data_IF_245258114537
#
_entry.id   IF_245258114537
#
_cell.length_a   1.000
_cell.length_b   1.000
_cell.length_c   1.000
_cell.angle_alpha   90.00
_cell.angle_beta   90.00
_cell.angle_gamma   90.00
#
_symmetry.space_group_name_H-M   'P 1'
#
loop_
_entity.id
_entity.type
_entity.pdbx_description
1 polymer ?
#
# COMPACT_ATOMS: atom_id res chain seq x y z
N UNK A 1 17.19 -3.67 16.39
CA UNK A 1 16.18 -4.57 16.16
C UNK A 1 16.83 -5.69 15.89
N UNK A 2 15.68 -6.45 16.85
CA UNK A 2 15.53 -8.21 16.76
C UNK A 2 15.41 -8.99 15.92
N UNK A 3 15.75 -9.67 14.95
CA UNK A 3 15.86 -10.64 13.97
C UNK A 3 14.74 -12.03 14.75
N UNK A 4 13.79 -12.38 13.96
CA UNK A 4 12.94 -13.64 14.18
C UNK A 4 12.82 -14.64 13.00
N UNK A 5 12.98 -16.03 13.25
CA UNK A 5 12.83 -16.87 12.19
C UNK A 5 11.55 -17.08 11.37
N UNK A 6 10.84 -16.98 12.20
CA UNK A 6 8.81 -16.85 11.49
C UNK A 6 8.39 -15.62 11.51
N UNK A 7 7.39 -15.39 10.94
CA UNK A 7 6.24 -14.78 11.41
C UNK A 7 5.55 -14.83 12.67
N UNK A 8 5.11 -15.50 12.85
CA UNK A 8 4.95 -15.95 14.45
C UNK A 8 5.90 -15.23 15.48
N UNK A 9 6.95 -16.13 15.30
CA UNK A 9 8.18 -14.81 16.59
C UNK A 9 8.17 -13.79 16.17
N UNK A 10 7.98 -13.22 14.93
CA UNK A 10 8.49 -11.71 14.77
C UNK A 10 7.05 -10.67 15.72
N UNK A 11 6.19 -11.70 15.33
CA UNK A 11 4.50 -11.03 15.84
C UNK A 11 4.04 -11.21 17.75
N UNK A 12 5.18 -12.04 17.84
CA UNK A 12 5.08 -12.63 19.39
C UNK A 12 5.41 -10.91 20.29
N UNK A 13 4.00 -10.92 21.21
CA UNK A 13 4.24 -9.48 21.78
C UNK A 13 4.31 -8.67 22.00
N UNK A 14 3.95 -8.49 20.16
CA UNK A 14 3.97 -6.93 19.43
C UNK A 14 2.71 -5.80 19.37
N UNK A 15 2.02 -4.80 19.81
CA UNK A 15 1.39 -4.51 19.60
C UNK A 15 0.67 -3.92 17.70
N UNK A 16 1.19 -3.31 17.29
CA UNK A 16 1.55 -3.62 15.79
C UNK A 16 2.51 -4.62 15.27
N UNK A 17 1.71 -5.10 13.92
CA UNK A 17 2.26 -6.15 13.68
C UNK A 17 2.26 -5.17 11.68
N UNK A 18 3.42 -5.58 11.07
CA UNK A 18 3.50 -4.40 9.62
C UNK A 18 4.01 -5.51 8.82
N UNK A 19 3.42 -5.84 7.56
CA UNK A 19 3.64 -6.37 6.53
C UNK A 19 3.76 -5.73 5.11
N UNK A 20 4.72 -6.22 4.20
CA UNK A 20 4.58 -5.82 2.71
C UNK A 20 5.19 -7.11 2.42
N UNK A 21 4.52 -8.15 1.26
CA UNK A 21 4.91 -8.85 0.61
C UNK A 21 4.29 -8.89 -1.04
N UNK A 22 4.26 -9.78 -1.37
CA UNK A 22 4.47 -9.88 -3.23
C UNK A 22 2.73 -10.16 -3.67
N UNK A 23 1.92 -10.62 -2.84
CA UNK A 23 0.41 -11.03 -3.85
C UNK A 23 0.15 -11.66 -2.60
N UNK A 24 -1.63 -12.39 -3.13
CA UNK A 24 -2.68 -12.79 -2.21
C UNK A 24 -1.89 -14.10 -1.58
N UNK A 25 -1.55 -15.08 -2.26
CA UNK A 25 -0.83 -15.97 -1.53
C UNK A 25 0.26 -16.17 -0.53
N UNK A 26 1.33 -15.01 -1.23
CA UNK A 26 2.37 -14.89 0.49
C UNK A 26 1.68 -14.31 1.19
N UNK A 27 0.87 -13.12 1.02
CA UNK A 27 -0.05 -12.84 2.23
C UNK A 27 -0.94 -13.80 2.92
N UNK A 28 -1.33 -14.86 2.70
CA UNK A 28 -1.96 -15.84 3.14
C UNK A 28 -1.13 -17.16 4.09
N UNK A 29 -0.23 -17.13 3.57
CA UNK A 29 1.04 -17.64 4.24
C UNK A 29 2.01 -16.89 5.18
N UNK A 30 2.05 -16.01 5.16
CA UNK A 30 3.10 -14.92 6.52
C UNK A 30 1.72 -14.25 7.08
N UNK A 31 0.34 -14.69 6.98
CA UNK A 31 -0.36 -14.55 8.09
C UNK A 31 -0.89 -15.87 8.66
N UNK A 32 -1.53 -16.86 8.00
CA UNK A 32 -2.29 -17.80 8.27
C UNK A 32 -1.73 -19.45 8.09
N UNK A 33 -0.59 -19.30 7.47
CA UNK A 33 0.43 -20.04 7.65
C UNK A 33 0.85 -21.08 8.55
N UNK A 34 1.82 -22.07 8.72
CA UNK A 34 1.83 -23.20 9.59
C UNK A 34 2.57 -22.41 10.73
N UNK A 35 3.47 -21.18 10.58
CA UNK A 35 4.25 -20.27 11.00
C UNK A 35 4.21 -18.78 11.06
N UNK A 36 2.60 -18.55 10.94
CA UNK A 36 1.99 -17.35 10.21
C UNK A 36 1.78 -16.26 11.78
N UNK A 37 2.04 -15.09 11.28
CA UNK A 37 1.81 -14.43 12.66
C UNK A 37 0.89 -14.28 13.09
N UNK A 38 -0.93 -14.67 12.35
CA UNK A 38 -1.71 -14.81 13.31
C UNK A 38 -1.89 -15.39 15.07
N UNK A 39 -0.57 -17.03 14.76
CA UNK A 39 -0.35 -17.98 15.69
C UNK A 39 0.08 -17.12 16.65
N UNK A 40 1.06 -16.21 16.18
CA UNK A 40 1.71 -15.57 17.38
C UNK A 40 1.22 -14.10 18.11
N UNK A 41 0.13 -13.86 17.33
CA UNK A 41 -0.29 -12.10 18.09
C UNK A 41 -1.08 -12.57 19.12
N UNK A 42 -0.76 -11.00 19.73
CA UNK A 42 -2.11 -11.00 21.29
C UNK A 42 -3.40 -10.72 20.94
N UNK A 43 -4.18 -10.87 21.61
CA UNK A 43 -5.08 -10.37 21.93
C UNK A 43 -5.33 -8.52 21.72
N UNK A 44 -6.00 -8.18 21.11
CA UNK A 44 -5.79 -6.53 21.04
C UNK A 44 -5.01 -6.15 19.92
N UNK A 45 -3.75 -6.66 19.43
CA UNK A 45 -3.00 -6.28 18.34
C UNK A 45 -3.55 -5.79 17.21
N UNK A 46 -2.95 -5.03 16.27
CA UNK A 46 -2.95 -4.46 15.12
C UNK A 46 -2.69 -5.27 14.14
N UNK A 47 -2.87 -5.92 13.04
CA UNK A 47 -1.89 -5.97 11.97
C UNK A 47 -2.20 -5.03 10.91
N UNK A 48 -1.40 -4.48 10.29
CA UNK A 48 -1.24 -3.50 9.08
C UNK A 48 -0.74 -4.30 7.70
N UNK A 49 -1.48 -4.26 6.84
CA UNK A 49 -1.02 -5.04 5.74
C UNK A 49 -0.64 -3.98 4.50
N UNK A 50 0.64 -3.38 4.31
CA UNK A 50 1.31 -2.38 3.07
C UNK A 50 1.09 -3.20 1.87
N UNK A 51 1.00 -4.81 1.54
CA UNK A 51 0.65 -5.21 0.15
C UNK A 51 -0.57 -4.79 -0.84
N UNK A 52 -0.06 -4.70 -1.82
CA UNK A 52 -1.25 -4.69 -3.19
C UNK A 52 -1.71 -5.92 -3.49
N UNK A 53 -2.93 -5.87 -2.84
CA UNK A 53 -3.19 -7.88 -2.98
C UNK A 53 -5.06 -7.47 -3.18
N UNK A 54 -5.70 -8.47 -3.59
CA UNK A 54 -7.05 -8.70 -3.75
C UNK A 54 -7.97 -7.89 -2.63
N UNK A 55 -9.13 -7.48 -2.61
CA UNK A 55 -10.24 -6.98 -1.46
C UNK A 55 -10.60 -8.62 -1.09
N UNK A 56 -10.52 -9.30 -1.71
CA UNK A 56 -11.54 -10.54 -1.42
C UNK A 56 -10.19 -11.51 -0.17
N UNK A 57 -9.11 -11.16 -0.42
CA UNK A 57 -8.35 -11.87 0.56
C UNK A 57 -8.01 -10.84 2.03
N UNK A 58 -8.02 -10.04 1.72
CA UNK A 58 -8.04 -8.54 2.77
C UNK A 58 -9.29 -9.14 4.06
N UNK A 59 -10.56 -9.04 3.11
CA UNK A 59 -12.01 -9.12 4.19
C UNK A 59 -11.99 -10.72 4.82
N UNK A 60 -11.05 -11.77 4.12
CA UNK A 60 -11.31 -13.19 4.24
C UNK A 60 -10.04 -12.64 5.60
N UNK A 61 -8.89 -12.67 5.51
CA UNK A 61 -7.91 -12.46 6.76
C UNK A 61 -8.59 -11.29 7.61
N UNK A 62 -9.27 -9.93 7.56
CA UNK A 62 -9.82 -9.15 8.58
C UNK A 62 -10.63 -10.44 9.66
N UNK A 63 -11.67 -11.02 8.83
CA UNK A 63 -12.78 -11.82 9.36
C UNK A 63 -11.96 -13.00 10.39
N UNK A 64 -10.57 -13.52 9.82
CA UNK A 64 -9.69 -14.44 10.93
C UNK A 64 -9.39 -13.81 11.63
N UNK A 65 -9.41 -12.62 11.88
CA UNK A 65 -8.00 -11.63 12.57
C UNK A 65 -8.73 -11.07 13.49
N UNK A 66 -10.73 -10.96 13.21
CA UNK A 66 -11.45 -10.43 14.16
C UNK A 66 -11.96 -11.78 15.10
N UNK A 67 -12.16 -12.89 14.43
CA UNK A 67 -12.34 -14.25 15.69
C UNK A 67 -11.19 -14.77 16.14
N UNK A 68 -10.30 -13.75 16.17
CA UNK A 68 -9.13 -14.36 17.24
C UNK A 68 -9.17 -13.30 18.13
N UNK A 69 -9.68 -11.88 18.19
CA UNK A 69 -9.61 -10.99 19.08
C UNK A 69 -8.32 -9.61 18.72
N UNK A 70 -8.00 -9.69 17.45
CA UNK A 70 -6.95 -8.78 16.98
C UNK A 70 -8.02 -7.90 15.73
N UNK A 71 -7.05 -6.90 15.42
CA UNK A 71 -7.53 -6.05 13.93
C UNK A 71 -6.88 -6.73 12.76
N UNK A 72 -7.21 -5.92 12.03
CA UNK A 72 -6.71 -6.49 10.84
C UNK A 72 -7.27 -4.94 9.81
N UNK A 73 -5.83 -4.30 9.31
CA UNK A 73 -6.01 -3.10 8.38
C UNK A 73 -5.32 -2.88 7.13
N UNK A 74 -5.83 -3.18 5.68
CA UNK A 74 -5.25 -3.29 4.88
C UNK A 74 -5.10 -1.52 4.53
N UNK A 75 -3.63 -1.39 4.02
CA UNK A 75 -3.37 -0.33 4.30
C UNK A 75 -2.10 0.35 3.03
N UNK A 76 -2.66 -0.41 1.77
CA UNK A 76 -1.81 -0.06 0.60
C UNK A 76 -0.86 1.41 0.00
N UNK A 77 -0.25 0.97 -0.06
CA UNK A 77 0.79 2.66 0.17
C UNK A 77 1.02 2.97 -1.53
N UNK A 78 1.18 4.30 -1.48
CA UNK A 78 2.19 4.87 -2.91
C UNK A 78 3.08 5.60 -2.43
N UNK A 79 3.83 6.17 -3.43
CA UNK A 79 4.92 6.82 -3.36
C UNK A 79 6.57 6.31 -3.37
N UNK A 80 6.13 4.77 -4.16
CA UNK A 80 7.60 4.09 -4.30
C UNK A 80 8.84 3.56 -3.34
N UNK A 81 10.22 3.44 -3.39
CA UNK A 81 10.77 3.57 -2.72
C UNK A 81 11.34 4.89 -2.07
N UNK A 82 11.36 5.88 -3.24
CA UNK A 82 11.91 7.21 -2.56
C UNK A 82 10.84 7.83 -1.47
N UNK A 83 9.54 7.41 -1.63
CA UNK A 83 8.64 8.11 -0.76
C UNK A 83 8.75 7.30 0.76
N UNK A 84 8.95 5.48 0.65
CA UNK A 84 9.32 5.15 1.71
C UNK A 84 10.48 5.84 2.45
N UNK A 85 11.47 6.10 2.18
CA UNK A 85 12.92 6.47 2.33
C UNK A 85 12.88 7.95 3.07
N UNK A 86 12.03 8.25 2.44
CA UNK A 86 12.31 10.16 2.76
C UNK A 86 10.72 10.50 3.80
N UNK A 87 9.84 9.17 4.23
CA UNK A 87 8.92 9.30 5.18
C UNK A 87 7.85 9.89 4.46
N UNK A 88 7.37 9.67 3.26
CA UNK A 88 6.33 10.65 2.25
C UNK A 88 5.36 9.42 1.88
N UNK A 89 5.32 8.56 2.17
CA UNK A 89 4.33 7.82 1.79
C UNK A 89 3.12 8.28 1.40
N UNK A 90 2.00 7.63 0.89
CA UNK A 90 0.23 7.88 0.77
C UNK A 90 0.03 6.79 1.57
N UNK A 91 -0.84 6.08 2.19
CA UNK A 91 -1.07 5.16 3.16
C UNK A 91 -3.14 5.26 2.72
N UNK A 92 -3.41 4.41 2.30
CA UNK A 92 -4.73 4.06 2.02
C UNK A 92 -5.71 3.09 2.83
N UNK A 93 -6.23 3.33 3.75
CA UNK A 93 -6.44 2.14 5.13
C UNK A 93 -7.54 2.21 5.02
N UNK A 94 -8.40 0.71 5.02
CA UNK A 94 -9.29 -0.13 5.24
C UNK A 94 -9.21 -0.75 6.45
N UNK A 95 -10.70 -0.82 6.87
CA UNK A 95 -10.68 -1.85 8.67
C UNK A 95 -11.50 -1.03 9.34
N UNK A 96 -11.25 -1.31 10.58
CA UNK A 96 -12.23 -0.49 11.84
C UNK A 96 -11.47 0.47 12.31
N UNK A 97 -12.05 1.47 12.53
CA UNK A 97 -12.05 2.90 12.88
C UNK A 97 -11.41 3.01 14.57
N UNK A 98 -11.87 1.74 15.01
CA UNK A 98 -10.78 2.16 16.28
C UNK A 98 -9.37 1.71 16.06
N UNK A 99 -9.06 0.76 15.44
CA UNK A 99 -8.00 0.11 15.61
C UNK A 99 -7.30 1.34 14.60
N UNK A 100 -8.14 2.06 13.81
CA UNK A 100 -6.95 2.57 12.66
C UNK A 100 -6.67 4.38 13.42
N UNK A 101 -7.47 4.75 14.19
CA UNK A 101 -7.07 5.57 15.68
C UNK A 101 -5.67 5.17 16.27
N UNK A 102 -5.74 4.14 16.91
CA UNK A 102 -4.50 3.42 17.31
C UNK A 102 -3.60 2.93 16.48
N UNK A 103 -3.42 2.48 15.06
CA UNK A 103 -2.39 2.75 14.42
C UNK A 103 -1.61 3.91 13.45
N UNK A 104 -2.60 4.75 13.55
CA UNK A 104 -1.91 6.03 12.98
C UNK A 104 -0.84 6.59 13.13
N UNK A 105 -0.47 6.79 14.91
CA UNK A 105 0.18 7.32 14.69
C UNK A 105 1.90 7.07 14.48
N UNK A 106 1.76 5.17 14.59
CA UNK A 106 2.67 4.60 13.61
C UNK A 106 2.81 4.76 12.47
N UNK A 107 1.87 5.07 11.93
CA UNK A 107 2.15 4.84 10.13
C UNK A 107 1.96 6.45 9.83
N UNK A 108 2.20 7.60 10.61
CA UNK A 108 2.29 8.98 10.64
C UNK A 108 3.98 8.98 10.33
N UNK A 109 4.37 8.06 11.17
CA UNK A 109 6.74 8.04 11.05
C UNK A 109 7.19 7.90 9.66
N UNK A 110 6.11 7.55 9.18
CA UNK A 110 6.92 7.17 7.23
C UNK A 110 5.96 7.67 6.44
N UNK A 111 4.63 8.53 6.77
CA UNK A 111 3.73 8.69 5.58
C UNK A 111 3.66 10.07 5.57
N UNK A 112 3.08 10.99 4.34
CA UNK A 112 2.75 12.55 4.49
C UNK A 112 1.25 12.57 4.80
N UNK A 113 0.34 11.08 4.09
CA UNK A 113 -1.20 11.07 3.95
C UNK A 113 -1.65 9.97 4.25
N UNK A 114 -2.63 10.29 4.73
CA UNK A 114 -3.09 8.53 5.48
C UNK A 114 -3.97 8.70 5.79
N UNK A 115 -5.14 8.33 5.13
CA UNK A 115 -6.70 8.06 5.41
C UNK A 115 -7.71 6.95 5.67
N UNK A 116 -8.49 6.86 6.20
CA UNK A 116 -9.36 5.31 6.49
C UNK A 116 -10.40 6.20 5.50
N UNK A 117 -11.10 4.98 4.60
CA UNK A 117 -11.51 5.06 3.61
C UNK A 117 -12.95 4.34 3.60
N UNK A 118 -12.87 3.63 4.31
CA UNK A 118 -13.82 2.31 4.92
C UNK A 118 -13.88 1.46 5.63
N UNK A 119 -14.73 0.22 5.41
CA UNK A 119 -14.37 -1.61 5.85
C UNK A 119 -13.41 -1.60 5.59
N UNK A 120 -12.92 -3.21 5.72
CA UNK A 120 -11.70 -3.98 5.45
C UNK A 120 -12.41 -4.18 4.01
N UNK A 121 -10.99 -3.76 3.17
CA UNK A 121 -10.91 -3.91 1.53
C UNK A 121 -10.96 -2.71 0.86
N UNK A 122 -11.55 -1.42 1.58
CA UNK A 122 -11.54 -0.37 0.54
C UNK A 122 -9.95 0.15 0.53
N UNK A 123 -9.36 0.11 1.41
CA UNK A 123 -8.00 0.52 1.00
C UNK A 123 -7.39 0.35 -0.21
N UNK A 124 -7.75 -1.46 -0.20
CA UNK A 124 -7.32 -2.20 -1.72
C UNK A 124 -7.75 -1.47 -2.92
N UNK A 125 -9.28 -1.33 -2.63
CA UNK A 125 -9.93 -0.96 -3.69
C UNK A 125 -9.61 0.58 -4.06
N UNK A 126 -9.11 1.24 -3.25
CA UNK A 126 -8.71 2.68 -3.26
C UNK A 126 -7.29 2.26 -4.01
N UNK A 127 -6.51 1.46 -3.93
CA UNK A 127 -5.32 0.94 -4.56
C UNK A 127 -5.63 0.65 -5.85
N UNK A 128 -6.41 0.34 -5.93
CA UNK A 128 -6.86 -0.05 -7.76
C UNK A 128 -7.31 0.89 -8.48
N UNK A 129 -8.19 2.06 -7.75
CA UNK A 129 -8.47 3.12 -8.45
C UNK A 129 -7.10 4.28 -8.81
N UNK A 130 -5.88 4.11 -7.82
CA UNK A 130 -4.73 4.67 -7.47
C UNK A 130 -4.16 3.79 -9.23
N UNK A 131 -4.19 2.49 -9.02
CA UNK A 131 -3.47 1.91 -10.18
C UNK A 131 -4.08 2.39 -11.63
N UNK A 132 -5.42 2.02 -11.83
CA UNK A 132 -5.84 2.57 -12.80
C UNK A 132 -5.56 4.24 -13.47
N UNK A 133 -5.76 4.98 -12.78
CA UNK A 133 -5.49 5.90 -12.89
C UNK A 133 -3.87 6.50 -13.59
N UNK A 134 -2.69 5.64 -13.00
CA UNK A 134 -1.39 5.39 -13.52
C UNK A 134 -0.81 5.11 -14.39
N UNK A 135 -1.78 3.69 -14.60
CA UNK A 135 -1.73 3.48 -15.95
C UNK A 135 -2.22 3.60 -16.83
N UNK A 136 -3.45 4.67 -16.93
CA UNK A 136 -4.17 5.29 -18.16
C UNK A 136 -3.26 6.51 -18.32
N UNK A 137 -2.36 7.34 -17.33
CA UNK A 137 -1.86 8.17 -17.83
C UNK A 137 -0.22 7.75 -18.11
N UNK A 138 0.76 6.39 -17.92
CA UNK A 138 1.51 6.22 -18.18
C UNK A 138 1.63 5.76 -20.10
N UNK A 139 0.50 5.33 -20.13
CA UNK A 139 0.50 4.96 -21.77
C UNK A 139 -0.36 5.94 -22.33
N UNK A 140 -1.06 6.53 -21.83
CA UNK A 140 -1.19 8.37 -22.72
C UNK A 140 0.07 9.14 -23.06
N UNK A 141 1.17 9.17 -21.95
CA UNK A 141 2.27 9.94 -22.20
C UNK A 141 3.70 8.67 -23.11
N UNK A 142 3.42 7.45 -22.69
CA UNK A 142 4.39 6.79 -23.45
C UNK A 142 3.89 7.08 -24.99
N UNK A 143 2.69 7.15 -25.49
CA UNK A 143 1.74 7.15 -26.89
C UNK A 143 2.38 8.38 -27.76
N UNK A 144 2.18 9.68 -26.23
CA UNK A 144 2.51 11.02 -27.02
C UNK A 144 4.30 11.27 -26.86
N UNK A 145 4.76 10.62 -26.34
CA UNK A 145 6.13 10.48 -26.55
C UNK A 145 7.06 9.79 -27.84
N UNK A 146 6.41 8.96 -27.95
CA UNK A 146 5.98 8.07 -29.69
C UNK A 146 5.57 9.03 -30.70
N UNK A 147 4.60 9.22 -30.69
CA UNK A 147 4.26 10.08 -31.60
C UNK A 147 4.93 11.35 -31.73
N UNK A 148 5.64 12.10 -30.91
CA UNK A 148 6.91 12.71 -30.75
C UNK A 148 8.09 12.92 -31.24
N UNK A 149 8.43 11.53 -30.81
CA UNK A 149 9.71 11.13 -31.79
C UNK A 149 9.18 10.77 -33.49
N UNK A 150 7.96 9.78 -33.64
CA UNK A 150 7.44 9.96 -34.97
C UNK A 150 7.51 10.75 -36.31
N UNK A 151 6.79 11.86 -35.51
CA UNK A 151 6.94 13.57 -36.03
C UNK A 151 8.21 14.61 -35.89
N UNK A 152 9.20 13.69 -35.91
CA UNK A 152 10.47 14.17 -36.01
C UNK A 152 10.78 15.77 -34.47
N UNK A 153 9.91 15.42 -33.43
CA UNK A 153 10.10 16.84 -32.23
C UNK A 153 11.23 16.68 -32.00
N UNK A 154 11.64 18.00 -31.41
CA UNK A 154 12.06 17.48 -29.76
C UNK A 154 11.15 16.86 -28.98
N UNK A 155 11.96 15.81 -28.14
CA UNK A 155 10.87 14.94 -27.25
C UNK A 155 11.30 16.19 -25.91
N UNK A 156 12.62 16.38 -25.94
CA UNK A 156 12.99 16.78 -24.38
C UNK A 156 12.03 18.22 -24.14
N UNK A 157 12.00 19.25 -25.37
CA UNK A 157 11.69 20.31 -25.00
C UNK A 157 9.91 20.07 -25.30
N UNK A 158 9.66 19.70 -26.31
CA UNK A 158 7.96 19.09 -25.75
C UNK A 158 7.27 18.57 -24.48
N UNK A 159 8.25 17.61 -24.04
CA UNK A 159 7.92 17.05 -22.32
C UNK A 159 8.31 18.42 -21.29
N UNK A 160 8.95 19.05 -21.63
CA UNK A 160 9.38 20.34 -20.45
C UNK A 160 8.50 21.44 -20.75
N UNK A 161 8.32 21.50 -21.86
CA UNK A 161 6.67 22.80 -22.37
C UNK A 161 5.10 22.31 -21.99
N UNK A 162 4.89 20.87 -21.93
CA UNK A 162 3.53 20.21 -21.80
C UNK A 162 3.60 20.22 -20.00
N UNK A 163 4.74 19.68 -19.64
CA UNK A 163 4.66 19.51 -18.07
C UNK A 163 4.45 20.80 -16.96
N UNK A 164 4.45 22.14 -18.27
CA UNK A 164 4.14 23.15 -17.19
C UNK A 164 2.44 23.54 -17.40
N UNK A 165 1.85 22.77 -18.35
CA UNK A 165 0.18 22.56 -18.78
C UNK A 165 -0.60 22.11 -17.92
N UNK A 166 -1.85 21.74 -18.73
CA UNK A 166 -3.12 20.82 -18.36
C UNK A 166 -2.27 19.40 -18.66
N UNK A 167 -1.74 19.46 -19.36
CA UNK A 167 -0.98 17.38 -19.47
C UNK A 167 -0.08 17.40 -18.00
N UNK A 168 0.69 18.08 -17.34
CA UNK A 168 1.13 17.81 -16.33
C UNK A 168 1.56 16.52 -15.60
N UNK A 169 2.23 16.19 -15.56
CA UNK A 169 1.64 14.88 -14.49
C UNK A 169 3.45 14.68 -13.66
N UNK A 170 3.74 13.97 -12.35
CA UNK A 170 4.36 13.72 -11.75
C UNK A 170 5.52 12.76 -12.65
N UNK A 171 5.30 11.79 -13.14
CA UNK A 171 6.18 11.00 -14.11
C UNK A 171 6.61 11.58 -15.41
N UNK A 172 6.20 13.02 -15.38
CA UNK A 172 7.00 13.94 -16.80
C UNK A 172 8.20 14.55 -15.91
N UNK A 173 8.34 14.61 -14.77
CA UNK A 173 9.49 15.16 -13.85
C UNK A 173 10.06 14.30 -12.50
N UNK A 174 10.38 13.00 -13.39
CA UNK A 174 10.58 12.16 -12.44
C UNK A 174 10.68 10.59 -13.29
#
# INVERSE_FOLDING_TARGET
>A
GMKASTPEEAAKDADFVMACVGNDDDLREITCGANGAFSGMKQGAVFIDHTTVSAKVTRKLAEIAGGKGFSFLDAPISGGQAGAENGVLTVMVGGDAEAFERAKPVMDAYSRMIKLLGPSGYGQMTKMVNQICIAGLVQGLSEGIHFAKAAGLDVEGVIDTISKGAAQSWQMEN
#
